data_IF_740583493067
#
_entry.id   IF_740583493067
#
_cell.length_a   1.000
_cell.length_b   1.000
_cell.length_c   1.000
_cell.angle_alpha   90.00
_cell.angle_beta   90.00
_cell.angle_gamma   90.00
#
_symmetry.space_group_name_H-M   'P 1'
#
loop_
_entity.id
_entity.type
_entity.pdbx_description
1 polymer ?
#
# COMPACT_ATOMS: atom_id res chain seq x y z
N UNK A 1 -16.92 21.28 73.00
CA UNK A 1 -15.41 20.56 72.31
C UNK A 1 -16.35 20.96 70.96
N UNK A 2 -15.11 22.04 69.90
CA UNK A 2 -15.62 22.10 68.82
C UNK A 2 -14.04 22.00 68.17
N UNK A 3 -14.42 21.48 67.03
CA UNK A 3 -13.49 21.32 65.92
C UNK A 3 -13.69 20.21 64.79
N UNK A 4 -13.50 20.31 63.43
CA UNK A 4 -13.94 21.61 62.57
C UNK A 4 -14.45 20.82 60.99
N UNK A 5 -14.90 21.66 60.17
CA UNK A 5 -15.30 21.21 59.16
C UNK A 5 -14.10 21.33 57.69
N UNK A 6 -14.28 20.54 57.30
CA UNK A 6 -13.27 20.73 56.33
C UNK A 6 -14.33 20.57 54.86
N UNK A 7 -14.19 21.65 53.79
CA UNK A 7 -14.69 21.56 52.65
C UNK A 7 -13.90 20.68 51.69
N UNK A 8 -14.13 19.54 50.72
CA UNK A 8 -13.27 19.08 50.09
C UNK A 8 -13.46 19.69 48.81
N UNK A 9 -13.42 20.53 48.24
CA UNK A 9 -13.44 21.44 46.88
C UNK A 9 -13.41 20.46 45.63
N UNK A 10 -14.18 19.41 45.52
CA UNK A 10 -14.28 18.93 43.88
C UNK A 10 -14.28 19.32 42.52
N UNK A 11 -13.19 20.53 42.52
CA UNK A 11 -12.97 20.92 40.82
C UNK A 11 -13.26 19.26 40.06
N UNK A 12 -14.50 19.40 39.32
CA UNK A 12 -13.78 18.25 38.03
C UNK A 12 -13.90 19.07 37.45
N UNK A 13 -12.36 18.98 36.34
CA UNK A 13 -11.79 19.64 35.59
C UNK A 13 -12.43 19.12 34.24
N UNK A 14 -13.66 19.40 33.68
CA UNK A 14 -13.69 18.87 32.35
C UNK A 14 -13.07 19.00 31.25
N UNK A 15 -12.03 18.07 31.01
CA UNK A 15 -11.23 18.21 29.86
C UNK A 15 -12.09 17.74 28.76
N UNK A 16 -12.07 18.70 27.78
CA UNK A 16 -12.69 18.80 26.51
C UNK A 16 -12.07 17.77 25.80
N UNK A 17 -12.45 16.92 25.51
CA UNK A 17 -12.02 15.73 24.97
C UNK A 17 -11.61 15.87 23.54
N UNK A 18 -10.89 16.60 22.86
CA UNK A 18 -10.72 16.77 21.45
C UNK A 18 -10.54 15.44 20.96
N UNK A 19 -11.50 15.03 19.89
CA UNK A 19 -11.23 14.06 19.14
C UNK A 19 -9.93 14.09 18.40
N UNK A 20 -9.05 13.26 18.62
CA UNK A 20 -8.05 13.10 18.45
C UNK A 20 -7.99 13.73 16.09
N UNK A 21 -7.71 13.89 15.65
CA UNK A 21 -7.25 13.92 14.25
C UNK A 21 -7.65 12.96 13.48
N UNK A 22 -8.09 11.86 12.86
CA UNK A 22 -8.48 11.64 12.42
C UNK A 22 -7.09 10.76 11.15
N UNK A 23 -6.60 9.74 11.65
CA UNK A 23 -5.15 9.53 11.13
C UNK A 23 -5.56 9.01 9.39
N UNK A 24 -5.64 9.42 8.68
CA UNK A 24 -5.72 8.74 7.31
C UNK A 24 -4.96 7.64 6.90
N UNK A 25 -3.98 7.34 7.79
CA UNK A 25 -2.86 6.42 7.57
C UNK A 25 -4.15 4.86 8.13
N UNK A 26 -4.47 5.22 9.26
CA UNK A 26 -5.44 4.07 9.85
C UNK A 26 -6.44 3.49 8.87
N UNK A 27 -6.94 4.27 8.00
CA UNK A 27 -7.75 4.02 6.46
C UNK A 27 -7.22 2.96 5.70
N UNK A 28 -5.78 3.76 5.42
CA UNK A 28 -5.00 3.15 4.05
C UNK A 28 -4.05 1.89 4.49
N UNK A 29 -4.27 1.48 6.15
CA UNK A 29 -3.81 0.19 6.58
C UNK A 29 -4.14 -0.88 6.60
N UNK A 30 -4.62 -1.48 5.49
CA UNK A 30 -5.27 -3.04 5.85
C UNK A 30 -4.51 -3.38 6.93
N UNK A 31 -5.49 -4.07 7.61
CA UNK A 31 -4.56 -5.20 7.88
C UNK A 31 -3.89 -6.31 7.37
N UNK A 32 -2.84 -6.84 8.37
CA UNK A 32 -1.88 -7.96 7.02
C UNK A 32 -3.04 -9.37 6.79
N UNK A 33 -3.12 -8.95 5.30
CA UNK A 33 -3.85 -10.09 4.98
C UNK A 33 -3.12 -11.43 4.50
N UNK A 34 -3.92 -12.58 3.93
CA UNK A 34 -3.88 -13.56 3.64
C UNK A 34 -3.74 -13.71 2.18
N UNK A 35 -3.19 -14.38 1.77
CA UNK A 35 -2.58 -14.06 0.27
C UNK A 35 -3.81 -14.75 -0.77
N UNK A 36 -4.22 -14.08 -1.46
CA UNK A 36 -5.78 -14.23 -2.34
C UNK A 36 -5.53 -14.88 -3.90
N UNK A 37 -5.51 -16.47 -3.97
CA UNK A 37 -5.40 -17.41 -4.94
C UNK A 37 -3.91 -16.95 -4.48
N UNK A 38 -3.40 -17.43 -3.83
CA UNK A 38 -2.20 -17.54 -3.36
C UNK A 38 -1.02 -16.16 -3.67
N UNK A 39 -1.55 -14.86 -4.19
CA UNK A 39 -0.80 -13.58 -4.60
C UNK A 39 -1.28 -12.61 -3.32
N UNK A 40 0.02 -12.13 -2.97
CA UNK A 40 -0.31 -11.05 -2.28
C UNK A 40 0.31 -9.43 -3.04
N UNK A 41 -1.08 -9.03 -3.56
CA UNK A 41 -0.53 -7.45 -4.43
C UNK A 41 0.52 -6.34 -3.54
N UNK A 42 1.63 -6.00 -4.01
CA UNK A 42 2.15 -5.07 -3.18
C UNK A 42 1.60 -3.70 -2.67
N UNK A 43 0.48 -3.40 -3.68
CA UNK A 43 0.47 -1.95 -3.80
C UNK A 43 -1.10 -1.85 -2.84
N UNK A 44 -1.62 -3.52 -2.34
CA UNK A 44 -2.26 -3.53 -1.38
C UNK A 44 -2.23 -4.03 -0.12
N UNK A 45 -0.49 -4.36 0.35
CA UNK A 45 -0.21 -4.56 1.37
C UNK A 45 -0.05 -3.15 2.22
N UNK A 46 -0.15 -3.41 3.64
CA UNK A 46 0.22 -2.21 4.54
C UNK A 46 1.64 -1.10 4.23
N UNK A 47 1.52 -0.22 4.13
CA UNK A 47 2.08 1.01 3.99
C UNK A 47 2.42 1.40 5.20
N UNK A 48 3.67 1.46 5.59
CA UNK A 48 4.39 1.93 6.53
C UNK A 48 5.86 3.07 5.97
N UNK A 49 6.71 4.21 6.94
CA UNK A 49 7.14 4.82 6.66
C UNK A 49 6.92 5.56 4.82
N UNK A 50 8.04 5.54 4.54
CA UNK A 50 8.20 5.62 3.12
C UNK A 50 7.56 5.42 1.73
N UNK A 51 6.86 3.91 2.41
CA UNK A 51 6.26 2.82 1.12
C UNK A 51 5.22 3.55 1.05
N UNK A 52 4.73 3.75 -0.48
CA UNK A 52 3.27 3.76 -1.47
C UNK A 52 3.03 3.41 -2.61
N UNK A 53 2.34 3.25 -2.80
CA UNK A 53 1.64 2.61 -4.22
C UNK A 53 1.90 3.34 -5.41
N UNK A 54 1.97 2.45 -6.19
CA UNK A 54 2.66 3.54 -7.33
C UNK A 54 2.11 2.33 -8.86
N UNK A 55 1.17 3.26 -10.05
CA UNK A 55 0.47 3.13 -10.62
C UNK A 55 1.64 2.24 -11.94
N UNK A 56 1.82 1.60 -12.83
CA UNK A 56 2.80 1.27 -13.35
C UNK A 56 2.37 1.40 -15.12
N UNK A 57 1.48 1.19 -15.58
CA UNK A 57 0.97 1.63 -17.15
C UNK A 57 1.66 2.70 -17.79
N UNK A 58 2.15 3.25 -16.93
CA UNK A 58 2.89 4.57 -17.71
C UNK A 58 4.10 4.10 -17.87
N UNK A 59 4.72 3.13 -17.58
CA UNK A 59 5.90 2.16 -17.86
C UNK A 59 5.93 1.05 -18.76
N UNK A 60 4.79 0.62 -18.71
CA UNK A 60 4.58 -1.06 -19.49
C UNK A 60 3.18 -1.75 -19.01
N UNK A 61 3.31 -2.97 -19.92
CA UNK A 61 2.76 -3.84 -18.86
C UNK A 61 3.81 -5.13 -18.24
N UNK A 62 3.05 -6.00 -17.83
CA UNK A 62 4.05 -6.59 -16.91
C UNK A 62 3.66 -7.14 -15.31
N UNK A 63 3.13 -5.84 -14.81
CA UNK A 63 2.74 -5.79 -13.35
C UNK A 63 1.72 -6.30 -13.10
N UNK A 64 1.22 -7.33 -12.43
CA UNK A 64 0.23 -7.89 -11.67
C UNK A 64 -0.51 -6.71 -11.04
N UNK A 65 -1.83 -6.33 -11.20
CA UNK A 65 -2.83 -5.15 -10.69
C UNK A 65 -2.62 -4.02 -11.28
N UNK A 66 -1.57 -3.95 -12.69
CA UNK A 66 -0.91 -2.78 -13.15
C UNK A 66 -0.61 -1.81 -12.09
N UNK A 67 -0.03 -2.26 -11.13
CA UNK A 67 0.65 -1.39 -9.58
C UNK A 67 1.55 -2.52 -8.92
N UNK A 68 2.45 -1.38 -8.23
CA UNK A 68 3.44 -1.76 -7.17
C UNK A 68 3.60 -1.09 -6.06
N UNK A 69 3.98 -1.71 -5.29
CA UNK A 69 4.36 -0.61 -3.70
C UNK A 69 6.13 -0.05 -4.39
N UNK A 70 6.00 1.25 -4.16
CA UNK A 70 6.80 1.63 -4.29
C UNK A 70 7.70 2.05 -2.68
N UNK A 71 9.18 2.00 -2.62
CA UNK A 71 9.44 2.48 -1.50
C UNK A 71 11.07 3.32 -2.25
N UNK A 72 11.39 4.32 -0.88
CA UNK A 72 12.54 4.96 -0.91
C UNK A 72 13.06 4.60 0.23
N UNK A 73 14.51 4.27 0.10
CA UNK A 73 15.40 5.13 1.20
C UNK A 73 16.77 5.30 1.34
N UNK A 74 17.82 5.11 2.49
CA UNK A 74 19.27 4.99 2.36
C UNK A 74 19.92 3.90 2.47
N UNK A 75 21.02 3.54 2.31
CA UNK A 75 22.19 2.14 2.32
C UNK A 75 21.90 2.15 3.74
N UNK A 76 21.50 0.85 3.96
CA UNK A 76 21.38 0.44 5.90
C UNK A 76 19.95 0.48 5.94
N UNK A 77 19.10 1.41 5.61
CA UNK A 77 17.56 1.22 6.15
C UNK A 77 16.79 -0.18 5.70
N UNK A 78 15.60 -0.14 5.83
CA UNK A 78 14.81 -1.11 5.33
C UNK A 78 13.29 -1.41 5.30
N UNK A 79 13.01 -1.72 4.19
CA UNK A 79 11.20 -1.47 4.33
C UNK A 79 10.24 -2.97 4.64
N UNK A 80 9.74 -2.93 5.29
CA UNK A 80 8.89 -4.40 5.81
C UNK A 80 7.59 -4.47 5.22
N UNK A 81 7.15 -5.50 4.28
CA UNK A 81 5.59 -5.64 3.82
C UNK A 81 5.18 -7.42 4.99
N UNK A 82 4.17 -6.66 5.96
CA UNK A 82 3.35 -7.93 6.56
C UNK A 82 2.44 -8.71 6.33
N UNK A 83 2.20 -9.65 6.20
CA UNK A 83 0.83 -10.36 5.60
C UNK A 83 0.64 -11.66 6.80
N UNK A 84 -0.40 -12.36 6.51
CA UNK A 84 -0.71 -13.43 7.68
C UNK A 84 -1.08 -14.40 6.88
N UNK A 85 -1.12 -15.58 7.42
CA UNK A 85 -1.18 -17.24 7.34
C UNK A 85 -2.30 -17.55 8.36
N UNK A 86 -3.26 -18.04 7.61
CA UNK A 86 -4.07 -18.91 8.67
C UNK A 86 -3.94 -20.01 8.96
N UNK A 87 -3.35 -20.55 8.20
CA UNK A 87 -3.10 -22.23 8.46
C UNK A 87 -1.50 -22.55 8.19
N UNK A 88 -1.59 -23.20 9.59
CA UNK A 88 0.03 -23.38 9.47
C UNK A 88 0.52 -24.57 8.22
N UNK A 89 1.83 -24.46 7.89
CA UNK A 89 2.28 -24.94 6.63
C UNK A 89 3.44 -25.18 5.88
N UNK A 90 3.87 -25.73 4.75
CA UNK A 90 4.71 -25.47 3.92
C UNK A 90 4.55 -24.05 2.64
N UNK A 91 5.45 -23.62 2.77
CA UNK A 91 4.79 -22.37 1.39
C UNK A 91 5.65 -22.49 1.09
N UNK A 92 5.86 -22.75 -0.86
CA UNK A 92 6.59 -21.98 -1.39
C UNK A 92 6.44 -20.31 -1.65
N UNK A 93 7.49 -20.06 -1.27
CA UNK A 93 7.79 -18.08 -1.82
C UNK A 93 8.36 -17.72 -2.41
N UNK A 94 8.01 -16.46 -3.27
CA UNK A 94 8.63 -15.63 -4.11
C UNK A 94 8.06 -14.28 -4.08
N UNK A 95 8.73 -13.59 -4.79
CA UNK A 95 8.67 -11.98 -4.75
C UNK A 95 9.04 -11.92 -6.04
N UNK A 96 8.30 -10.83 -6.79
CA UNK A 96 8.16 -10.22 -8.31
C UNK A 96 8.24 -8.51 -7.57
N UNK A 97 9.75 -8.27 -8.34
CA UNK A 97 10.37 -6.85 -8.05
C UNK A 97 10.43 -5.95 -9.38
N UNK A 98 10.06 -4.97 -9.37
CA UNK A 98 10.59 -3.91 -10.80
C UNK A 98 12.15 -3.98 -10.50
N UNK A 99 12.90 -3.50 -12.07
CA UNK A 99 14.09 -3.28 -12.03
C UNK A 99 13.74 -1.53 -12.76
N UNK A 100 14.58 -0.92 -12.02
CA UNK A 100 14.82 0.75 -13.00
C UNK A 100 16.18 1.19 -12.85
N UNK A 101 16.10 2.16 -13.25
CA UNK A 101 17.52 3.19 -13.13
C UNK A 101 18.11 3.76 -11.95
N UNK A 102 17.40 4.16 -11.17
CA UNK A 102 17.20 4.08 -10.13
C UNK A 102 16.83 3.69 -8.51
N UNK A 103 16.82 2.02 -8.82
CA UNK A 103 16.58 1.16 -7.96
C UNK A 103 18.34 0.89 -7.20
N UNK A 104 17.97 0.30 -6.09
CA UNK A 104 19.22 -0.34 -5.27
C UNK A 104 19.46 -2.23 -5.22
N UNK A 105 20.60 -2.53 -4.34
CA UNK A 105 20.51 -3.77 -4.76
C UNK A 105 20.80 -4.08 -2.79
N UNK A 106 19.68 -5.35 -3.20
CA UNK A 106 18.72 -5.87 -1.73
C UNK A 106 18.96 -7.18 -0.71
N UNK A 107 18.97 -7.15 0.47
CA UNK A 107 18.73 -8.76 0.98
C UNK A 107 17.01 -8.49 1.80
N UNK A 108 16.82 -9.79 1.37
CA UNK A 108 15.28 -10.25 1.69
C UNK A 108 15.47 -11.14 2.83
N UNK A 109 14.99 -10.88 4.09
CA UNK A 109 14.84 -11.73 5.15
C UNK A 109 12.94 -11.88 5.84
N UNK A 110 13.29 -13.36 6.08
CA UNK A 110 11.29 -13.28 6.16
C UNK A 110 11.53 -13.54 8.35
N UNK A 111 10.97 -12.97 8.68
CA UNK A 111 11.02 -13.00 9.94
C UNK A 111 12.29 -13.19 10.85
N UNK A 112 13.21 -11.83 10.64
CA UNK A 112 14.57 -12.04 10.82
C UNK A 112 15.86 -12.93 10.39
N UNK A 113 15.31 -14.08 9.44
CA UNK A 113 16.12 -15.04 8.57
C UNK A 113 15.79 -14.34 7.71
N UNK A 114 17.55 -14.29 6.94
CA UNK A 114 17.78 -13.59 5.82
C UNK A 114 17.88 -14.90 4.73
N UNK A 115 17.18 -14.37 3.46
CA UNK A 115 16.76 -15.59 2.80
C UNK A 115 17.26 -15.36 1.24
N UNK A 116 17.90 -14.54 1.35
CA UNK A 116 18.57 -13.64 0.42
C UNK A 116 19.50 -12.71 -0.02
N UNK A 117 20.62 -12.29 -0.59
CA UNK A 117 21.49 -11.46 -0.68
C UNK A 117 21.94 -10.88 -1.97
N UNK A 118 22.57 -9.64 -2.28
CA UNK A 118 23.03 -8.96 -3.45
C UNK A 118 21.79 -8.73 -4.46
N UNK A 119 20.75 -8.65 -4.16
CA UNK A 119 19.56 -8.62 -5.07
C UNK A 119 19.71 -7.63 -5.57
N UNK A 120 20.05 -7.43 -6.84
CA UNK A 120 20.58 -5.91 -7.71
C UNK A 120 19.50 -5.95 -8.72
N UNK A 121 18.51 -4.66 -8.10
CA UNK A 121 17.51 -4.55 -8.45
C UNK A 121 18.01 -3.01 -10.38
N UNK A 122 18.96 -3.04 -9.94
CA UNK A 122 19.06 -1.76 -11.16
C UNK A 122 18.75 -2.58 -12.94
N UNK A 123 18.27 -1.86 -14.08
CA UNK A 123 18.29 -1.76 -14.93
C UNK A 123 18.11 -0.89 -16.02
N UNK A 124 18.65 -0.22 -16.92
CA UNK A 124 18.52 1.25 -17.89
C UNK A 124 16.68 1.06 -18.15
N UNK A 125 16.66 0.35 -18.14
CA UNK A 125 15.08 0.79 -18.10
C UNK A 125 13.92 -0.13 -17.34
N UNK A 126 12.72 0.55 -16.80
CA UNK A 126 11.59 -0.08 -16.18
C UNK A 126 10.98 -1.12 -16.80
N UNK A 127 10.92 -2.52 -15.66
CA UNK A 127 10.46 -3.56 -16.25
C UNK A 127 10.35 -4.64 -14.96
N UNK A 128 9.26 -5.66 -14.86
CA UNK A 128 9.25 -6.87 -14.24
C UNK A 128 10.37 -7.59 -13.91
N UNK A 129 11.21 -7.32 -12.66
CA UNK A 129 12.08 -8.61 -12.50
C UNK A 129 11.96 -9.95 -12.74
N UNK A 130 12.67 -11.20 -13.32
CA UNK A 130 12.06 -12.35 -13.21
C UNK A 130 11.67 -11.88 -11.47
N UNK A 131 10.98 -13.52 -11.02
CA UNK A 131 10.60 -13.55 -9.28
C UNK A 131 11.63 -13.82 -8.58
N UNK A 132 12.06 -13.53 -7.99
CA UNK A 132 12.55 -14.33 -6.88
C UNK A 132 12.44 -14.96 -5.91
N UNK A 133 12.75 -16.38 -6.13
CA UNK A 133 12.36 -17.55 -5.57
C UNK A 133 13.25 -17.53 -3.94
N UNK A 134 11.88 -17.15 -2.86
CA UNK A 134 12.69 -17.43 -1.74
C UNK A 134 12.31 -18.79 -0.85
N UNK A 135 12.32 -19.77 -1.49
CA UNK A 135 12.17 -21.27 -1.25
C UNK A 135 10.87 -21.83 -0.94
N UNK A 136 10.73 -22.99 0.03
CA UNK A 136 9.89 -23.45 0.61
C UNK A 136 10.45 -23.48 2.07
N UNK A 137 9.26 -22.57 3.04
CA UNK A 137 9.25 -21.99 4.11
C UNK A 137 8.07 -22.64 5.12
N UNK A 138 8.42 -22.99 6.18
CA UNK A 138 7.46 -23.22 6.88
C UNK A 138 7.28 -21.92 8.02
N UNK A 139 5.42 -22.09 7.66
CA UNK A 139 4.92 -20.58 8.11
C UNK A 139 3.45 -21.49 8.99
N UNK A 140 3.72 -20.27 9.87
CA UNK A 140 3.26 -20.74 11.38
C UNK A 140 1.56 -19.95 10.48
N UNK A 141 0.57 -20.14 11.88
CA UNK A 141 -0.79 -19.27 11.35
C UNK A 141 -0.23 -17.92 12.63
N UNK A 142 -0.61 -17.02 12.08
CA UNK A 142 -0.34 -15.30 12.36
C UNK A 142 0.39 -14.70 11.45
N UNK A 143 0.86 -13.72 11.92
CA UNK A 143 1.59 -13.11 11.01
C UNK A 143 2.74 -13.10 10.72
N UNK A 144 3.35 -12.53 9.59
CA UNK A 144 4.57 -12.54 9.30
C UNK A 144 5.59 -11.70 8.83
N UNK A 145 6.67 -11.26 8.39
CA UNK A 145 7.30 -10.18 8.47
C UNK A 145 7.99 -10.17 7.16
N UNK A 146 8.35 -9.87 5.85
CA UNK A 146 8.92 -9.89 4.97
C UNK A 146 9.90 -8.73 4.86
N UNK A 147 11.04 -8.73 5.14
CA UNK A 147 12.08 -7.06 5.18
C UNK A 147 13.15 -7.40 4.03
N UNK A 148 12.80 -6.35 3.27
CA UNK A 148 13.94 -5.83 1.93
C UNK A 148 14.56 -4.74 2.84
N UNK A 149 15.77 -5.02 2.56
CA UNK A 149 17.22 -4.05 3.17
C UNK A 149 17.79 -3.63 2.17
N UNK A 150 17.92 -2.36 2.46
CA UNK A 150 18.92 -1.72 0.99
C UNK A 150 20.41 -1.64 1.52
N UNK A 151 21.09 -2.69 0.55
CA UNK A 151 22.96 -3.22 1.31
C UNK A 151 23.37 -2.07 0.59
N UNK A 152 23.01 -1.54 -0.59
CA UNK A 152 23.81 -1.22 -1.48
C UNK A 152 23.33 -0.59 -2.71
N UNK A 153 23.98 -0.06 -4.01
CA UNK A 153 23.56 -0.36 -5.72
C UNK A 153 24.11 0.19 -6.79
N UNK A 154 23.99 -0.80 -7.33
CA UNK A 154 24.71 -0.79 -8.67
C UNK A 154 25.45 -0.24 -8.83
N UNK A 155 26.94 0.55 -9.63
CA UNK A 155 27.28 1.75 -9.99
C UNK A 155 27.46 2.33 -11.09
N UNK A 156 26.28 1.89 -11.84
CA UNK A 156 25.39 2.99 -12.77
C UNK A 156 24.13 3.13 -12.36
N UNK A 157 23.71 2.81 -11.19
CA UNK A 157 22.34 3.48 -10.77
C UNK A 157 22.24 4.85 -10.53
N UNK A 158 21.40 5.94 -10.88
CA UNK A 158 20.96 6.96 -10.21
C UNK A 158 20.61 6.87 -8.72
N UNK A 159 21.26 7.81 -8.52
CA UNK A 159 20.66 8.16 -7.39
C UNK A 159 19.05 8.96 -7.13
N UNK A 160 18.06 8.28 -6.06
CA UNK A 160 16.98 8.74 -6.10
C UNK A 160 16.89 9.86 -5.12
N UNK A 161 16.73 11.15 -5.51
CA UNK A 161 16.98 12.49 -4.25
C UNK A 161 18.33 12.72 -4.11
N UNK A 162 18.88 12.49 -4.37
CA UNK A 162 21.03 12.86 -4.66
C UNK A 162 21.25 11.86 -3.25
N UNK A 163 20.57 10.91 -3.03
CA UNK A 163 21.17 10.51 -1.51
C UNK A 163 20.53 9.08 -1.05
N UNK A 164 19.53 8.59 -1.93
CA UNK A 164 18.65 7.36 -1.50
C UNK A 164 18.95 6.39 -2.88
N UNK A 165 18.31 5.57 -3.21
CA UNK A 165 17.70 3.97 -3.95
C UNK A 165 16.19 3.93 -3.48
N UNK A 166 15.87 3.53 -5.02
CA UNK A 166 14.17 2.99 -4.66
C UNK A 166 14.23 1.54 -4.95
N UNK A 167 12.72 1.25 -4.48
CA UNK A 167 12.35 -0.38 -4.34
C UNK A 167 11.16 -0.78 -4.84
N UNK A 168 10.70 -0.91 -6.05
CA UNK A 168 9.37 -1.93 -5.91
C UNK A 168 9.12 -3.27 -5.98
N UNK A 169 7.72 -3.05 -5.45
CA UNK A 169 6.98 -4.85 -5.02
C UNK A 169 6.06 -4.88 -5.73
N UNK A 170 6.13 -5.45 -7.09
CA UNK A 170 4.88 -5.98 -7.64
C UNK A 170 3.73 -7.02 -6.69
N UNK A 171 4.37 -8.14 -6.49
CA UNK A 171 3.82 -9.16 -5.26
C UNK A 171 4.58 -10.01 -4.90
N UNK A 172 3.67 -10.50 -3.45
CA UNK A 172 4.41 -11.97 -3.33
C UNK A 172 3.74 -13.02 -3.03
N UNK A 173 4.29 -13.98 -3.81
CA UNK A 173 3.67 -15.22 -4.49
C UNK A 173 3.79 -16.39 -3.04
N UNK A 174 2.66 -16.95 -2.53
CA UNK A 174 2.79 -17.78 -1.18
C UNK A 174 1.90 -18.73 -1.54
N UNK A 175 1.94 -19.96 -2.20
CA UNK A 175 1.49 -20.91 -2.35
C UNK A 175 1.66 -21.91 -1.28
N UNK A 176 0.56 -22.63 -0.64
CA UNK A 176 0.37 -23.70 0.39
C UNK A 176 0.83 -25.38 -0.36
N UNK A 177 2.14 -25.51 0.20
CA UNK A 177 2.27 -26.86 -0.53
C UNK A 177 1.72 -28.60 0.49
N UNK A 178 1.62 -28.51 1.95
CA UNK A 178 1.30 -29.01 2.56
C UNK A 178 -0.31 -29.74 1.73
N UNK A 179 -0.46 -30.84 1.31
CA UNK A 179 -1.59 -31.15 0.74
C UNK A 179 -2.80 -31.01 1.90
N UNK A 180 -3.84 -30.28 0.96
CA UNK A 180 -5.25 -30.06 1.80
C UNK A 180 -5.91 -31.41 1.85
N UNK A 181 -6.07 -31.73 3.21
CA UNK A 181 -7.24 -32.87 3.19
C UNK A 181 -8.06 -32.02 2.29
N UNK A 182 -9.14 -33.06 1.44
CA UNK A 182 -10.15 -32.52 0.28
C UNK A 182 -10.87 -31.49 1.57
N UNK A 183 -11.77 -30.43 1.25
CA UNK A 183 -11.63 -29.36 1.98
C UNK A 183 -13.36 -30.26 2.81
N UNK A 184 -13.18 -30.51 4.04
CA UNK A 184 -14.06 -30.55 4.68
C UNK A 184 -15.21 -29.99 4.44
N UNK A 185 -16.39 -29.94 3.85
CA UNK A 185 -17.50 -29.19 3.12
C UNK A 185 -16.99 -28.16 4.32
N UNK A 186 -16.91 -26.70 3.65
CA UNK A 186 -16.52 -25.74 4.93
C UNK A 186 -18.63 -25.66 4.71
N UNK A 187 -18.53 -25.63 6.10
CA UNK A 187 -20.29 -24.86 6.06
C UNK A 187 -19.83 -23.68 5.32
N UNK A 188 -21.47 -23.50 4.28
CA UNK A 188 -21.29 -22.12 3.64
C UNK A 188 -21.03 -21.27 4.18
N UNK A 189 -19.80 -20.40 3.64
CA UNK A 189 -19.56 -19.35 4.16
C UNK A 189 -20.55 -18.27 3.79
N UNK A 190 -21.17 -17.73 4.87
CA UNK A 190 -23.10 -16.87 4.96
C UNK A 190 -22.54 -16.31 3.92
N UNK A 191 -23.36 -16.72 2.30
CA UNK A 191 -23.55 -16.12 1.65
C UNK A 191 -22.97 -13.92 1.65
N UNK A 192 -22.00 -13.74 1.34
CA UNK A 192 -21.87 -12.06 1.76
C UNK A 192 -23.26 -12.12 1.68
N UNK A 193 -23.93 -11.27 2.63
CA UNK A 193 -25.27 -10.28 2.27
C UNK A 193 -24.71 -9.38 1.24
N UNK A 194 -25.68 -8.96 0.52
CA UNK A 194 -24.89 -8.06 -0.57
C UNK A 194 -24.76 -6.53 0.34
N UNK A 195 -23.31 -6.37 0.26
CA UNK A 195 -23.16 -5.03 0.66
C UNK A 195 -23.60 -4.11 -0.03
N UNK A 196 -24.58 -3.26 1.03
CA UNK A 196 -25.75 -2.52 0.40
C UNK A 196 -25.36 -1.54 -0.69
N UNK A 197 -25.14 -1.71 -2.23
CA UNK A 197 -24.63 -0.75 -3.05
C UNK A 197 -24.78 0.78 -2.48
N UNK A 198 -23.97 1.60 -1.85
CA UNK A 198 -24.07 2.54 -1.52
C UNK A 198 -24.11 3.51 -3.26
N UNK A 199 -25.21 3.74 -4.23
CA UNK A 199 -25.20 4.94 -4.87
C UNK A 199 -24.33 6.06 -4.23
N UNK A 200 -24.02 7.02 -4.80
CA UNK A 200 -23.24 8.27 -4.64
C UNK A 200 -23.63 9.01 -5.85
N UNK A 201 -24.06 10.19 -6.19
CA UNK A 201 -24.26 10.91 -7.44
C UNK A 201 -23.46 11.68 -7.20
N UNK A 202 -22.91 12.23 -8.51
CA UNK A 202 -22.23 13.54 -8.65
C UNK A 202 -22.46 14.73 -8.00
N UNK A 203 -23.67 15.09 -7.66
CA UNK A 203 -23.85 15.97 -7.32
C UNK A 203 -23.49 16.25 -5.71
N UNK A 204 -23.33 14.40 -4.98
CA UNK A 204 -23.13 14.52 -3.36
C UNK A 204 -21.44 14.69 -3.81
N UNK A 205 -20.81 14.40 -4.81
CA UNK A 205 -19.47 14.05 -4.69
C UNK A 205 -19.14 15.44 -4.44
N UNK A 206 -19.53 16.70 -5.43
CA UNK A 206 -18.46 17.60 -6.05
C UNK A 206 -18.27 18.45 -4.33
N UNK A 207 -19.05 18.63 -3.47
CA UNK A 207 -18.32 18.94 -1.96
C UNK A 207 -17.23 18.21 -1.52
N UNK A 208 -17.10 17.32 -1.84
CA UNK A 208 -16.06 16.61 -1.09
C UNK A 208 -14.47 16.14 -2.53
N UNK A 209 -15.08 16.36 -3.44
CA UNK A 209 -14.02 16.95 -4.41
C UNK A 209 -13.46 18.33 -4.32
N UNK A 210 -14.18 19.49 -4.21
CA UNK A 210 -14.07 20.63 -3.68
C UNK A 210 -13.01 20.91 -2.68
N UNK A 211 -13.82 19.90 -1.46
CA UNK A 211 -12.68 19.77 -0.20
C UNK A 211 -11.62 19.40 -0.16
N UNK A 212 -11.02 18.27 -1.08
CA UNK A 212 -10.00 17.43 -1.11
C UNK A 212 -8.66 17.19 -2.15
N UNK A 213 -9.34 17.43 -3.60
CA UNK A 213 -9.24 17.24 -5.15
C UNK A 213 -9.04 18.82 -5.79
N UNK A 214 -9.51 19.69 -5.54
CA UNK A 214 -9.47 20.85 -6.60
C UNK A 214 -8.25 21.96 -6.16
N UNK A 215 -7.92 21.93 -4.76
CA UNK A 215 -6.56 22.41 -4.77
C UNK A 215 -5.23 21.90 -5.08
N UNK A 216 -5.43 20.88 -5.91
CA UNK A 216 -4.33 20.29 -6.55
C UNK A 216 -4.86 20.28 -7.66
N UNK A 217 -5.50 19.77 -8.28
CA UNK A 217 -6.18 19.52 -9.37
C UNK A 217 -7.42 20.54 -10.19
N UNK A 218 -7.31 21.54 -10.07
CA UNK A 218 -7.83 22.58 -10.89
C UNK A 218 -7.84 23.95 -10.51
N UNK A 219 -7.95 24.03 -9.42
CA UNK A 219 -7.55 25.51 -8.30
C UNK A 219 -6.48 26.23 -8.61
N UNK A 220 -6.18 27.57 -8.77
CA UNK A 220 -5.35 28.36 -9.04
C UNK A 220 -4.26 27.86 -10.03
N UNK A 221 -5.23 27.19 -11.03
CA UNK A 221 -4.32 26.77 -12.36
C UNK A 221 -3.30 25.50 -12.00
N UNK A 222 -3.59 24.90 -10.75
CA UNK A 222 -2.61 23.87 -10.72
C UNK A 222 -3.01 22.54 -10.95
N UNK A 223 -2.63 21.68 -12.18
CA UNK A 223 -2.93 20.45 -12.28
C UNK A 223 -2.07 19.44 -12.13
N UNK A 224 -1.73 18.76 -10.82
CA UNK A 224 -0.93 17.83 -10.53
C UNK A 224 -1.25 16.44 -11.56
N UNK A 225 -0.49 15.95 -11.92
CA UNK A 225 -0.58 14.54 -12.52
C UNK A 225 -1.07 14.57 -13.91
N UNK A 226 -1.55 16.30 -14.57
CA UNK A 226 -2.38 16.50 -15.85
C UNK A 226 -3.26 16.08 -15.90
N UNK A 227 -4.42 16.37 -14.25
CA UNK A 227 -5.68 15.81 -14.13
C UNK A 227 -5.88 17.15 -13.54
N UNK A 228 -7.36 18.07 -14.18
CA UNK A 228 -8.02 19.22 -13.57
C UNK A 228 -9.56 18.43 -13.71
N UNK A 229 -9.59 18.15 -12.43
CA UNK A 229 -11.10 17.82 -12.08
C UNK A 229 -12.09 18.67 -12.15
N UNK A 230 -11.77 20.17 -12.69
CA UNK A 230 -12.90 20.88 -12.56
C UNK A 230 -13.69 21.18 -14.05
N UNK A 231 -12.89 20.24 -14.80
CA UNK A 231 -13.63 20.05 -16.15
C UNK A 231 -14.71 19.35 -16.27
N UNK A 232 -14.81 18.12 -15.18
CA UNK A 232 -15.68 16.70 -15.16
C UNK A 232 -16.66 17.73 -14.39
N UNK A 233 -17.46 18.46 -14.45
CA UNK A 233 -18.93 19.17 -13.77
C UNK A 233 -20.36 18.13 -14.33
N UNK A 234 -20.47 17.47 -15.32
CA UNK A 234 -21.81 16.78 -15.53
C UNK A 234 -21.18 15.03 -16.12
N UNK A 235 -22.14 14.34 -16.30
CA UNK A 235 -21.73 13.10 -16.79
C UNK A 235 -21.19 13.26 -18.00
N UNK A 236 -21.53 14.14 -19.04
CA UNK A 236 -21.60 14.25 -20.54
C UNK A 236 -19.81 14.41 -20.10
N UNK A 237 -19.52 15.02 -19.62
CA UNK A 237 -17.43 15.74 -19.33
C UNK A 237 -17.14 14.16 -18.97
N UNK A 238 -17.63 13.77 -18.04
CA UNK A 238 -16.69 12.44 -17.78
C UNK A 238 -17.04 11.34 -19.03
N UNK A 239 -17.62 11.97 -19.84
CA UNK A 239 -17.47 10.90 -20.79
C UNK A 239 -16.60 10.98 -22.24
N UNK A 240 -16.83 13.12 -22.04
CA UNK A 240 -15.94 13.43 -23.18
C UNK A 240 -14.47 13.56 -23.21
N UNK A 241 -13.86 13.80 -22.03
CA UNK A 241 -12.86 13.52 -21.28
C UNK A 241 -12.29 12.27 -20.47
N UNK A 242 -12.13 11.36 -21.58
CA UNK A 242 -11.62 10.04 -21.17
C UNK A 242 -10.15 9.78 -20.74
N UNK A 243 -9.30 10.85 -21.05
CA UNK A 243 -7.97 10.48 -20.54
C UNK A 243 -7.57 11.07 -19.15
N UNK A 244 -8.68 12.12 -18.75
CA UNK A 244 -8.79 12.99 -17.21
C UNK A 244 -8.97 11.80 -16.56
N UNK A 245 -10.22 11.56 -16.60
CA UNK A 245 -11.05 10.44 -16.07
C UNK A 245 -10.52 9.18 -15.72
N UNK A 246 -10.13 8.86 -16.55
CA UNK A 246 -9.24 7.44 -17.17
C UNK A 246 -7.54 7.48 -15.74
N UNK A 247 -6.67 8.78 -15.82
CA UNK A 247 -5.56 9.21 -14.77
C UNK A 247 -6.40 9.74 -13.33
N UNK A 248 -7.52 9.77 -13.29
CA UNK A 248 -7.68 10.67 -11.76
C UNK A 248 -8.80 8.94 -11.31
N UNK A 249 -9.37 7.95 -11.65
CA UNK A 249 -9.31 6.33 -11.65
C UNK A 249 -8.51 5.88 -11.27
N UNK A 250 -7.27 5.89 -12.19
CA UNK A 250 -5.98 5.21 -12.04
C UNK A 250 -5.38 5.75 -10.61
N UNK A 251 -5.00 7.02 -10.24
CA UNK A 251 -4.62 7.64 -9.09
C UNK A 251 -5.14 7.47 -7.68
N UNK A 252 -6.30 7.60 -7.73
CA UNK A 252 -7.35 6.95 -6.79
C UNK A 252 -7.85 5.43 -6.46
N UNK A 253 -7.55 4.15 -7.08
CA UNK A 253 -8.03 3.30 -7.27
C UNK A 253 -6.56 2.73 -6.88
N UNK A 254 -5.06 3.16 -7.64
CA UNK A 254 -3.81 3.00 -6.91
C UNK A 254 -3.57 3.68 -5.79
N UNK A 255 -4.37 4.69 -4.85
CA UNK A 255 -4.25 5.70 -4.13
C UNK A 255 -2.70 6.34 -4.02
N UNK A 256 -2.32 6.82 -5.15
CA UNK A 256 -1.14 7.65 -5.69
C UNK A 256 -1.55 9.47 -5.13
N UNK A 257 -2.57 9.30 -4.54
CA UNK A 257 -2.83 10.76 -3.61
C UNK A 257 -2.85 11.16 -2.32
N UNK A 258 -1.87 11.17 -2.22
CA UNK A 258 -1.80 11.36 -0.29
C UNK A 258 -1.99 13.04 -0.48
N UNK A 259 -2.93 13.74 0.45
CA UNK A 259 -3.53 15.02 0.95
C UNK A 259 -1.98 15.30 1.38
N UNK A 260 -1.17 16.87 1.21
CA UNK A 260 0.19 17.12 1.54
C UNK A 260 -0.05 17.29 3.20
N UNK A 261 0.41 16.97 3.62
CA UNK A 261 1.23 17.15 5.25
C UNK A 261 0.55 18.56 5.73
#
# INVERSE_FOLDING_TARGET
MRLPISPALLLGATGLIFAAPFDYHSVRGREAQGPVNGILEGELLPKHGKSRSQGMRSFGAGWSGDAHLLWDGKVGQEMTAEFRIEEAGIYQVATQLTLAPDYGIFSLSLNGKVLRRGIDLYSPEVIPAAPVDLGKLPLTRGKHTLSFKLTGANPKASMYQKSGYLMGLDFIKIVNLTPQEPPVAKTPEPEKTPTPEISVTLEEMQPVLATYCFGCHGDKGKEKGKVNLKELTTGKDYLSNIEVVRKAAEATAHQEMPPED
#
